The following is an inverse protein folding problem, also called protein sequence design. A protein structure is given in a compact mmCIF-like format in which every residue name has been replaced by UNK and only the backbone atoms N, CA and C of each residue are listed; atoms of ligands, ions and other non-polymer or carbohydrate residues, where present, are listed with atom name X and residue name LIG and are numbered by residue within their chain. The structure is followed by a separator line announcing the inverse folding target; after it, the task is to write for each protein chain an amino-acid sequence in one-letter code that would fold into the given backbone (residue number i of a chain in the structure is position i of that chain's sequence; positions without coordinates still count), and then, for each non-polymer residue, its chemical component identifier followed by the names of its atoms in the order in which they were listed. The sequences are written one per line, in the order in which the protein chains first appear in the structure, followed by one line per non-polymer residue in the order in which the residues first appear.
data_IF_125436707901
#
_entry.id   IF_125436707901
#
_cell.length_a   1.000
_cell.length_b   1.000
_cell.length_c   1.000
_cell.angle_alpha   90.00
_cell.angle_beta   90.00
_cell.angle_gamma   90.00
#
_symmetry.space_group_name_H-M   'P 1'
#
loop_
_entity.id
_entity.type
_entity.pdbx_description
1 polymer ?
#
# COMPACT_ATOMS: atom_id res chain seq x y z
N UNK A 1 -26.80 1.74 -26.53
CA UNK A 1 -25.71 1.11 -27.07
C UNK A 1 -24.41 1.20 -26.07
N UNK A 2 -23.54 0.24 -25.89
CA UNK A 2 -22.80 0.61 -24.32
C UNK A 2 -21.38 0.33 -25.70
N UNK A 3 -20.13 1.21 -25.01
CA UNK A 3 -19.33 1.50 -25.55
C UNK A 3 -18.14 0.37 -26.51
N UNK A 4 -18.01 0.37 -27.59
CA UNK A 4 -16.90 -0.79 -28.19
C UNK A 4 -15.77 -0.76 -27.61
N UNK A 5 -15.00 -1.93 -27.98
CA UNK A 5 -13.74 -2.16 -27.45
C UNK A 5 -12.72 -0.89 -27.45
N UNK A 6 -12.92 -0.28 -28.69
CA UNK A 6 -11.32 0.48 -28.89
C UNK A 6 -12.27 1.66 -28.38
N UNK A 7 -13.53 2.22 -27.95
CA UNK A 7 -13.73 3.39 -26.82
C UNK A 7 -13.56 3.14 -25.62
N UNK A 8 -13.91 1.69 -24.79
CA UNK A 8 -13.64 0.98 -23.50
C UNK A 8 -11.58 1.24 -23.72
N UNK A 9 -11.28 0.73 -24.44
CA UNK A 9 -8.93 1.00 -24.88
C UNK A 9 -8.70 2.40 -24.43
N UNK A 10 -9.49 3.14 -25.70
CA UNK A 10 -9.15 5.26 -25.27
C UNK A 10 -9.77 5.29 -24.08
N UNK A 11 -10.77 4.88 -23.37
CA UNK A 11 -10.55 5.31 -21.72
C UNK A 11 -9.79 4.99 -20.59
N UNK A 12 -9.46 3.92 -21.16
CA UNK A 12 -8.29 2.75 -20.27
C UNK A 12 -7.17 3.58 -20.45
N UNK A 13 -6.50 4.05 -21.32
CA UNK A 13 -4.95 4.44 -21.67
C UNK A 13 -5.35 6.02 -21.36
N UNK A 14 -6.35 6.61 -21.40
CA UNK A 14 -6.68 8.37 -20.64
C UNK A 14 -6.66 8.41 -19.69
N UNK A 15 -7.30 7.20 -18.81
CA UNK A 15 -7.40 7.66 -17.14
C UNK A 15 -6.69 6.73 -16.53
N UNK A 16 -6.47 5.44 -16.91
CA UNK A 16 -6.37 4.84 -15.63
C UNK A 16 -4.66 4.17 -16.19
N UNK A 17 -4.64 4.23 -17.51
CA UNK A 17 -2.54 3.17 -17.89
C UNK A 17 -1.82 4.57 -17.75
N UNK A 18 -0.53 4.64 -16.98
CA UNK A 18 0.17 5.24 -16.37
C UNK A 18 -0.62 6.48 -15.11
N UNK A 19 -1.74 5.88 -14.70
CA UNK A 19 -2.32 7.37 -13.56
C UNK A 19 -1.55 6.91 -12.70
N UNK A 20 -0.64 7.78 -11.84
CA UNK A 20 -0.50 8.70 -10.20
C UNK A 20 -1.73 8.97 -9.56
N UNK A 21 -2.25 7.98 -8.49
CA UNK A 21 -2.99 8.46 -7.52
C UNK A 21 -2.42 9.61 -6.79
N UNK A 22 -3.13 10.81 -6.82
CA UNK A 22 -2.42 11.82 -5.10
C UNK A 22 -3.72 12.08 -4.66
N UNK A 23 -3.34 11.63 -3.25
CA UNK A 23 -1.86 11.35 -2.97
C UNK A 23 -1.67 9.91 -3.35
N UNK A 24 -0.33 9.70 -3.78
CA UNK A 24 0.05 8.04 -4.30
C UNK A 24 -0.07 7.56 -2.34
N UNK A 25 0.16 6.36 -3.30
CA UNK A 25 -0.68 4.80 -2.05
C UNK A 25 0.87 4.93 -1.14
N UNK A 26 -0.08 5.12 0.03
CA UNK A 26 1.19 5.24 1.21
C UNK A 26 1.89 3.69 1.32
N UNK A 27 3.10 3.80 1.44
CA UNK A 27 4.27 2.88 2.00
C UNK A 27 5.00 2.61 0.00
N UNK A 28 4.63 3.53 -0.69
CA UNK A 28 5.30 3.49 -2.13
C UNK A 28 5.94 5.02 -2.75
N UNK A 29 6.71 4.87 -3.31
CA UNK A 29 7.88 5.86 -3.89
C UNK A 29 7.29 5.68 -5.16
N UNK A 30 7.05 7.05 -5.76
CA UNK A 30 6.75 7.32 -7.36
C UNK A 30 7.96 8.17 -7.90
N UNK A 31 8.67 7.29 -8.47
CA UNK A 31 9.76 7.93 -9.67
C UNK A 31 9.46 8.18 -11.13
N UNK A 32 9.55 9.61 -11.79
CA UNK A 32 9.87 9.64 -12.69
C UNK A 32 10.55 9.46 -13.90
N UNK A 33 10.58 8.94 -14.46
CA UNK A 33 12.53 8.51 -15.40
C UNK A 33 11.33 9.06 -17.22
N UNK A 34 11.32 10.13 -17.11
CA UNK A 34 11.14 10.54 -18.40
C UNK A 34 9.51 10.07 -18.72
N UNK A 35 9.41 9.58 -19.82
CA UNK A 35 7.76 9.36 -19.71
C UNK A 35 7.33 7.91 -19.03
N UNK A 36 8.02 7.37 -17.90
CA UNK A 36 8.22 5.86 -17.37
C UNK A 36 7.40 6.75 -15.79
N UNK A 37 6.55 5.38 -15.36
CA UNK A 37 6.12 5.49 -13.98
C UNK A 37 6.49 4.51 -12.99
N UNK A 38 7.64 4.91 -12.08
CA UNK A 38 8.52 3.39 -11.24
C UNK A 38 7.79 4.26 -9.88
N UNK A 39 6.90 2.57 -9.42
CA UNK A 39 6.16 3.13 -8.13
C UNK A 39 7.24 1.88 -7.36
N UNK A 40 8.23 2.22 -6.26
CA UNK A 40 9.03 1.84 -5.74
C UNK A 40 8.25 0.98 -4.38
N UNK A 41 7.89 0.11 -4.09
CA UNK A 41 7.42 -0.79 -2.85
C UNK A 41 8.44 -1.02 -1.56
N UNK A 42 9.57 -0.61 -1.66
CA UNK A 42 10.51 -1.01 -1.25
C UNK A 42 11.25 -2.79 -1.12
N UNK A 43 10.20 -3.45 -1.54
CA UNK A 43 10.29 -4.88 -1.67
C UNK A 43 10.51 -5.07 -3.23
N UNK A 44 10.30 -4.21 -4.71
CA UNK A 44 9.99 -4.29 -6.01
C UNK A 44 9.32 -3.32 -6.26
N UNK A 45 9.79 -3.14 -7.75
CA UNK A 45 9.50 -1.77 -7.96
C UNK A 45 8.76 -2.30 -9.44
N UNK A 46 7.05 -1.44 -9.83
CA UNK A 46 6.95 -1.43 -11.14
C UNK A 46 6.73 -0.60 -11.66
N UNK A 47 7.01 -1.05 -12.93
CA UNK A 47 7.00 -0.03 -14.29
C UNK A 47 6.19 0.00 -15.10
N UNK A 48 5.38 1.38 -15.54
CA UNK A 48 4.19 1.53 -15.71
C UNK A 48 4.40 2.28 -17.05
N UNK A 49 3.86 3.27 -18.27
CA UNK A 49 3.85 3.80 -18.54
C UNK A 49 2.70 4.14 -20.04
N UNK A 50 2.32 5.31 -20.39
CA UNK A 50 1.33 5.41 -21.60
C UNK A 50 1.99 5.24 -22.61
N UNK A 51 1.05 4.98 -23.86
CA UNK A 51 2.11 4.63 -25.42
C UNK A 51 3.50 5.86 -25.42
N UNK A 52 4.33 4.42 -25.70
CA UNK A 52 6.08 5.33 -26.10
C UNK A 52 5.96 5.93 -27.58
N UNK A 53 6.72 6.80 -27.59
CA UNK A 53 6.65 6.76 -29.19
C UNK A 53 7.46 5.58 -30.02
N UNK A 54 7.30 5.06 -30.73
CA UNK A 54 7.94 4.21 -31.91
C UNK A 54 9.27 4.39 -32.41
N UNK A 55 9.72 5.57 -32.01
CA UNK A 55 10.62 5.97 -33.07
C UNK A 55 12.15 5.80 -32.70
N UNK A 56 12.97 5.38 -31.68
CA UNK A 56 14.02 5.98 -31.17
C UNK A 56 14.72 4.96 -30.17
N UNK A 57 15.24 3.35 -31.02
CA UNK A 57 15.82 2.77 -30.02
C UNK A 57 17.14 3.18 -28.94
N UNK A 58 18.11 4.07 -29.01
CA UNK A 58 18.65 4.71 -28.20
C UNK A 58 18.14 5.60 -27.45
N UNK A 59 16.41 5.93 -27.41
CA UNK A 59 15.93 6.32 -26.32
C UNK A 59 15.21 5.34 -25.26
N UNK A 60 14.89 4.14 -25.53
CA UNK A 60 14.32 3.09 -25.05
C UNK A 60 15.26 2.13 -24.69
N UNK A 61 16.49 2.01 -25.01
CA UNK A 61 17.57 1.76 -24.09
C UNK A 61 18.13 2.48 -22.87
N UNK A 62 18.58 3.94 -23.18
CA UNK A 62 18.32 4.68 -22.10
C UNK A 62 17.47 4.88 -20.99
N UNK A 63 16.32 4.41 -21.73
CA UNK A 63 15.34 4.24 -20.55
C UNK A 63 15.65 3.63 -19.75
N UNK A 64 15.98 2.15 -20.32
CA UNK A 64 15.94 0.73 -19.65
C UNK A 64 17.29 0.65 -18.50
N UNK A 65 18.38 1.57 -19.30
CA UNK A 65 19.42 1.61 -18.50
C UNK A 65 19.25 2.53 -16.83
N UNK A 66 18.31 3.33 -16.87
CA UNK A 66 18.48 4.16 -16.21
C UNK A 66 17.24 3.66 -14.74
N UNK A 67 16.04 2.83 -15.08
CA UNK A 67 14.89 2.17 -14.77
C UNK A 67 16.20 0.88 -14.34
N UNK A 68 16.95 0.42 -14.44
CA UNK A 68 17.49 -0.81 -13.81
C UNK A 68 18.82 -0.08 -12.78
N UNK A 69 19.46 1.43 -12.99
CA UNK A 69 20.26 2.12 -11.96
C UNK A 69 19.16 2.22 -11.12
N UNK A 70 18.00 2.65 -11.20
CA UNK A 70 17.17 3.14 -10.28
C UNK A 70 16.56 2.02 -9.31
N UNK A 71 16.13 0.82 -9.96
CA UNK A 71 16.07 -0.46 -9.22
C UNK A 71 17.61 -1.03 -8.55
N UNK A 72 18.42 -0.81 -9.20
CA UNK A 72 19.59 -1.57 -8.70
C UNK A 72 19.83 -0.94 -6.71
N UNK A 73 19.91 0.34 -6.91
CA UNK A 73 20.62 1.71 -5.92
C UNK A 73 19.40 1.20 -4.74
N UNK A 74 17.84 0.33 -4.65
CA UNK A 74 17.48 -0.11 -3.85
C UNK A 74 17.24 -1.60 -3.84
N UNK A 75 17.63 -2.51 -4.40
CA UNK A 75 17.67 -3.81 -4.89
C UNK A 75 16.86 -4.26 -4.59
N UNK A 76 15.54 -3.32 -5.49
CA UNK A 76 14.35 -4.07 -5.95
C UNK A 76 14.25 -4.50 -7.51
N UNK A 77 13.57 -5.85 -7.07
CA UNK A 77 13.14 -6.70 -8.58
C UNK A 77 12.54 -5.69 -9.45
N UNK A 78 12.07 -5.28 -10.59
CA UNK A 78 11.44 -4.96 -11.68
C UNK A 78 10.56 -6.05 -12.08
N UNK A 79 9.37 -5.18 -12.52
CA UNK A 79 8.32 -5.69 -13.18
C UNK A 79 8.01 -4.63 -14.27
N UNK A 80 7.94 -4.89 -15.86
CA UNK A 80 7.79 -3.78 -16.73
C UNK A 80 6.37 -4.25 -17.19
N UNK A 81 5.63 -3.55 -17.55
CA UNK A 81 4.51 -4.07 -18.02
C UNK A 81 4.18 -3.75 -19.62
N UNK A 82 4.22 -3.99 -20.62
CA UNK A 82 4.09 -3.92 -21.83
C UNK A 82 3.38 -4.42 -22.66
N UNK A 83 1.96 -3.45 -23.04
CA UNK A 83 0.91 -3.75 -23.63
C UNK A 83 1.27 -3.76 -25.33
N UNK A 84 0.01 -4.80 -25.52
CA UNK A 84 0.01 -5.23 -27.19
C UNK A 84 -0.32 -4.60 -28.28
N UNK A 85 -1.08 -3.31 -27.73
CA UNK A 85 -1.63 -2.58 -28.88
C UNK A 85 -0.77 -1.19 -29.48
N UNK A 86 -0.08 -1.24 -28.51
CA UNK A 86 1.48 -0.12 -28.37
C UNK A 86 2.51 -0.05 -29.83
N UNK A 87 2.21 0.84 -30.44
CA UNK A 87 2.82 0.82 -32.28
C UNK A 87 4.35 0.35 -31.54
N UNK A 88 5.16 0.74 -30.47
CA UNK A 88 6.37 0.25 -29.96
C UNK A 88 6.55 -0.81 -29.20
N UNK A 89 5.65 -1.46 -29.00
CA UNK A 89 5.43 -3.07 -28.22
C UNK A 89 6.60 -3.80 -28.50
N UNK A 90 6.73 -4.69 -29.15
CA UNK A 90 7.83 -5.45 -30.12
C UNK A 90 9.12 -4.68 -30.15
N UNK A 91 9.41 -3.71 -30.14
CA UNK A 91 10.61 -2.91 -29.86
C UNK A 91 11.01 -2.76 -28.80
N UNK A 92 10.02 -2.31 -27.72
CA UNK A 92 10.65 -2.46 -26.42
C UNK A 92 10.62 -3.69 -26.03
N UNK A 93 9.96 -4.58 -25.84
CA UNK A 93 10.45 -6.04 -25.55
C UNK A 93 11.78 -6.53 -26.03
N UNK A 94 12.27 -6.01 -27.05
CA UNK A 94 13.37 -6.89 -28.11
C UNK A 94 13.92 -5.87 -27.07
N UNK A 95 14.43 -4.71 -27.03
CA UNK A 95 15.27 -3.30 -26.07
C UNK A 95 15.32 -4.13 -24.73
N UNK A 96 14.09 -4.72 -23.64
CA UNK A 96 14.24 -5.30 -22.47
C UNK A 96 14.80 -6.80 -22.44
N UNK A 97 14.96 -7.48 -23.76
CA UNK A 97 15.28 -8.87 -23.70
C UNK A 97 16.88 -8.55 -24.11
N UNK A 98 17.42 -7.86 -24.54
CA UNK A 98 19.03 -7.29 -24.67
C UNK A 98 19.08 -6.48 -23.88
N UNK A 99 18.50 -5.69 -22.61
CA UNK A 99 18.96 -5.65 -21.38
C UNK A 99 18.96 -6.62 -20.27
N UNK A 100 18.37 -7.96 -20.18
CA UNK A 100 18.17 -9.25 -19.47
C UNK A 100 16.88 -8.92 -18.85
N UNK A 101 16.25 -8.98 -19.56
CA UNK A 101 14.93 -8.70 -19.09
C UNK A 101 14.27 -10.23 -19.42
N UNK A 102 13.64 -11.05 -18.36
CA UNK A 102 12.90 -12.43 -18.89
C UNK A 102 11.41 -11.86 -18.97
N UNK A 103 10.81 -13.00 -19.89
CA UNK A 103 9.98 -12.57 -20.54
C UNK A 103 8.69 -13.58 -19.16
N UNK A 104 7.54 -12.65 -18.53
CA UNK A 104 6.61 -13.50 -17.63
C UNK A 104 5.33 -13.80 -18.42
N UNK A 105 4.43 -13.91 -17.68
CA UNK A 105 3.25 -14.27 -18.24
C UNK A 105 2.30 -13.14 -19.19
N UNK A 106 1.64 -13.24 -20.15
CA UNK A 106 0.47 -12.75 -20.93
C UNK A 106 -1.07 -12.61 -20.15
N UNK A 107 -1.37 -11.83 -20.00
CA UNK A 107 -3.01 -11.43 -19.28
C UNK A 107 -3.69 -10.42 -20.79
N UNK A 108 -4.96 -11.01 -20.72
CA UNK A 108 -5.88 -10.46 -21.41
C UNK A 108 -6.59 -9.27 -20.10
N UNK A 109 -6.46 -7.74 -21.20
CA UNK A 109 -7.02 -6.99 -20.25
C UNK A 109 -8.59 -6.64 -20.73
N UNK A 110 -9.28 -6.78 -19.66
CA UNK A 110 -10.99 -6.56 -19.91
C UNK A 110 -11.34 -6.16 -19.25
N UNK A 111 -12.61 -4.75 -20.15
CA UNK A 111 -13.21 -3.74 -19.54
C UNK A 111 -14.35 -4.23 -19.97
N UNK A 112 -15.39 -3.70 -18.55
CA UNK A 112 -16.86 -3.40 -19.21
C UNK A 112 -17.15 -1.86 -18.62
N UNK A 113 -18.79 -1.63 -18.86
CA UNK A 113 -19.28 -0.62 -18.32
C UNK A 113 -20.40 -1.51 -17.21
N UNK A 114 -20.15 -0.59 -16.22
CA UNK A 114 -20.61 -1.34 -14.78
C UNK A 114 -22.00 -1.59 -14.79
N UNK A 115 -22.55 -0.78 -15.21
CA UNK A 115 -24.60 -0.77 -15.90
C UNK A 115 -24.78 -1.48 -16.83
N UNK A 116 -23.60 -2.68 -17.46
CA UNK A 116 -23.93 -3.16 -18.54
C UNK A 116 -23.46 -4.62 -17.97
N UNK A 117 -22.81 -4.80 -16.83
CA UNK A 117 -22.11 -5.82 -16.46
C UNK A 117 -23.34 -6.70 -15.49
N UNK A 118 -23.57 -8.37 -15.79
CA UNK A 118 -24.72 -8.93 -15.43
C UNK A 118 -23.81 -10.02 -14.57
N UNK A 119 -23.79 -10.02 -13.32
CA UNK A 119 -22.98 -10.84 -12.22
C UNK A 119 -24.12 -11.80 -12.26
N UNK A 120 -24.05 -13.19 -12.40
CA UNK A 120 -25.46 -14.16 -11.29
C UNK A 120 -25.38 -13.77 -9.92
N UNK A 121 -26.75 -13.74 -9.30
CA UNK A 121 -26.48 -13.43 -8.05
C UNK A 121 -26.21 -14.97 -6.97
N UNK A 122 -25.52 -14.84 -5.60
CA UNK A 122 -25.04 -16.19 -5.09
C UNK A 122 -26.92 -16.99 -4.85
N UNK A 123 -26.18 -18.25 -5.46
CA UNK A 123 -27.53 -19.07 -4.50
C UNK A 123 -27.71 -18.92 -3.31
N UNK A 124 -29.00 -19.63 -2.29
CA UNK A 124 -29.34 -19.39 -1.00
C UNK A 124 -27.97 -19.61 0.15
N UNK A 125 -27.60 -20.88 -0.50
CA UNK A 125 -26.69 -21.29 0.36
C UNK A 125 -25.24 -20.82 0.71
N UNK A 126 -24.69 -20.10 -0.61
CA UNK A 126 -23.70 -19.24 -0.58
C UNK A 126 -24.15 -17.91 -0.24
N UNK A 127 -22.79 -17.28 0.93
CA UNK A 127 -22.81 -16.10 1.04
C UNK A 127 -21.89 -15.16 0.28
N UNK A 128 -22.02 -14.00 0.00
CA UNK A 128 -20.60 -12.79 -0.56
C UNK A 128 -20.64 -11.72 0.63
N UNK A 129 -19.57 -11.52 1.12
CA UNK A 129 -19.10 -10.39 2.02
C UNK A 129 -18.00 -10.13 1.90
N UNK A 130 -17.81 -8.55 2.12
CA UNK A 130 -16.90 -7.93 2.33
C UNK A 130 -16.15 -8.27 3.32
N UNK A 131 -15.07 -8.43 4.07
CA UNK A 131 -14.24 -8.89 4.83
C UNK A 131 -12.77 -7.66 5.39
N UNK A 132 -12.26 -7.28 6.28
CA UNK A 132 -11.61 -6.65 6.78
C UNK A 132 -9.91 -7.61 7.10
N UNK A 133 -8.98 -7.11 7.29
CA UNK A 133 -7.96 -7.30 7.77
C UNK A 133 -8.16 -8.14 9.16
N UNK A 134 -9.11 -7.62 10.51
CA UNK A 134 -8.91 -8.36 11.64
C UNK A 134 -9.36 -9.61 11.62
N UNK A 135 -10.27 -9.92 10.12
CA UNK A 135 -11.54 -11.05 10.36
C UNK A 135 -10.49 -12.41 9.95
N UNK A 136 -11.53 -13.44 10.42
CA UNK A 136 -10.70 -14.61 10.28
C UNK A 136 -10.69 -15.21 8.63
N UNK A 137 -11.95 -14.36 8.06
CA UNK A 137 -12.30 -15.46 6.53
C UNK A 137 -11.29 -14.62 5.90
N UNK A 138 -10.25 -13.46 5.91
CA UNK A 138 -8.88 -13.11 5.07
C UNK A 138 -8.13 -13.95 5.19
N UNK A 139 -7.38 -14.66 6.42
CA UNK A 139 -6.43 -15.44 6.37
C UNK A 139 -6.73 -16.74 5.20
N UNK A 140 -8.22 -17.17 4.93
CA UNK A 140 -8.24 -17.92 4.15
C UNK A 140 -8.69 -17.06 2.62
N UNK A 141 -8.74 -15.84 2.17
CA UNK A 141 -8.31 -15.32 1.24
C UNK A 141 -7.27 -15.56 0.90
N UNK A 142 -6.15 -15.13 1.81
CA UNK A 142 -5.00 -15.16 1.20
C UNK A 142 -3.88 -16.33 0.94
N UNK A 143 -4.62 -17.39 1.70
CA UNK A 143 -4.20 -18.68 1.68
C UNK A 143 -4.83 -19.24 -0.16
N UNK A 144 -6.00 -18.87 -0.50
CA UNK A 144 -6.30 -19.02 -1.63
C UNK A 144 -5.65 -18.01 -2.97
N UNK A 145 -5.74 -16.89 -2.58
CA UNK A 145 -4.52 -15.72 -3.53
C UNK A 145 -3.40 -16.68 -3.63
N UNK A 146 -2.64 -17.05 -2.76
CA UNK A 146 -1.40 -17.67 -3.30
C UNK A 146 -1.11 -18.86 -3.62
N UNK A 147 -2.26 -20.03 -3.95
CA UNK A 147 -2.25 -20.49 -4.37
C UNK A 147 -3.02 -20.50 -5.78
N UNK A 148 -3.60 -19.65 -5.91
CA UNK A 148 -3.88 -19.28 -7.56
C UNK A 148 -3.41 -17.94 -7.99
N UNK A 149 -3.97 -18.32 -9.44
CA UNK A 149 -3.11 -16.79 -9.99
C UNK A 149 -2.60 -17.14 -11.73
N UNK A 150 -2.35 -16.07 -12.29
CA UNK A 150 -1.53 -14.90 -11.89
C UNK A 150 -2.70 -14.09 -11.39
N UNK A 151 -2.39 -13.10 -10.57
CA UNK A 151 -3.16 -11.99 -10.26
C UNK A 151 -2.53 -10.72 -10.72
N UNK A 152 -3.74 -9.61 -10.89
CA UNK A 152 -2.89 -8.23 -11.25
C UNK A 152 -1.89 -7.66 -10.23
N UNK A 153 -2.31 -7.76 -8.83
CA UNK A 153 -1.61 -7.49 -7.90
C UNK A 153 -2.33 -8.99 -7.10
N UNK A 154 -1.60 -10.09 -6.38
CA UNK A 154 -2.02 -10.93 -5.38
C UNK A 154 -2.67 -9.95 -4.29
N UNK A 155 -3.18 -10.40 -3.15
CA UNK A 155 -4.07 -10.12 -2.31
C UNK A 155 -3.05 -9.70 -1.04
N UNK A 156 -1.75 -10.68 -1.23
CA UNK A 156 -0.90 -10.36 0.05
C UNK A 156 0.07 -8.81 -0.28
N UNK A 157 -0.20 -8.36 -1.24
CA UNK A 157 0.68 -7.00 -1.55
C UNK A 157 -0.28 -6.05 -0.82
N UNK A 158 -1.47 -6.16 -0.81
CA UNK A 158 -2.57 -5.38 -0.37
C UNK A 158 -2.74 -5.29 1.20
N UNK A 159 -2.31 -6.33 1.78
CA UNK A 159 -2.17 -6.81 3.46
C UNK A 159 -1.00 -6.13 3.74
N UNK A 160 0.15 -6.54 3.12
CA UNK A 160 1.56 -6.26 3.53
C UNK A 160 1.73 -4.52 3.78
N UNK A 161 1.26 -3.84 2.85
CA UNK A 161 0.89 -2.15 2.66
C UNK A 161 0.03 -1.78 3.60
N UNK A 162 -1.19 -2.72 4.16
CA UNK A 162 -1.66 -2.43 5.49
C UNK A 162 -3.32 -1.20 4.65
N UNK A 163 -3.78 -1.87 3.71
CA UNK A 163 -3.93 -0.99 2.58
C UNK A 163 -5.63 -0.97 3.55
N UNK A 164 -6.14 0.32 3.13
CA UNK A 164 -7.15 0.48 4.00
C UNK A 164 -8.50 -0.39 3.61
N UNK A 165 -9.26 -1.65 4.14
CA UNK A 165 -10.17 -2.12 3.53
C UNK A 165 -11.23 -1.37 3.19
N UNK A 166 -11.85 -1.20 2.41
CA UNK A 166 -13.47 -0.74 2.04
C UNK A 166 -12.95 0.46 1.16
N UNK A 167 -11.89 1.26 1.17
CA UNK A 167 -11.38 2.18 0.80
C UNK A 167 -10.33 2.34 -0.25
N UNK A 168 -9.66 1.38 -0.44
CA UNK A 168 -8.28 1.42 -1.03
C UNK A 168 -8.55 -0.03 -1.81
N UNK A 169 -9.23 -0.74 -1.10
CA UNK A 169 -9.35 -2.43 -1.67
C UNK A 169 -11.12 -3.25 -0.91
N UNK A 170 -11.37 -3.29 -1.66
CA UNK A 170 -12.99 -4.19 -0.88
C UNK A 170 -12.28 -6.08 -0.90
N UNK A 171 -11.81 -6.43 -0.22
CA UNK A 171 -11.75 -8.00 -0.25
C UNK A 171 -13.08 -8.85 -0.15
N UNK A 172 -13.68 -9.55 -0.59
CA UNK A 172 -14.73 -10.04 -0.82
C UNK A 172 -14.46 -11.70 -0.86
N UNK A 173 -15.34 -11.92 0.17
CA UNK A 173 -15.61 -13.93 0.26
C UNK A 173 -16.22 -14.12 -0.72
N UNK A 174 -16.42 -15.42 -0.79
CA UNK A 174 -17.82 -15.93 -1.17
C UNK A 174 -17.75 -17.29 -0.07
N UNK A 175 -18.32 -17.48 0.58
CA UNK A 175 -18.60 -18.93 1.86
C UNK A 175 -20.00 -19.59 1.48
N UNK A 176 -19.55 -20.79 2.26
CA UNK A 176 -20.55 -21.50 2.54
C UNK A 176 -20.57 -22.35 3.98
N UNK A 177 -21.27 -22.12 4.39
CA UNK A 177 -21.61 -22.76 6.30
C UNK A 177 -20.02 -22.46 7.07
N UNK A 178 -19.66 -21.15 6.92
CA UNK A 178 -18.55 -20.00 7.72
C UNK A 178 -17.02 -20.50 6.94
N UNK A 179 -16.76 -21.53 5.66
CA UNK A 179 -15.54 -21.57 5.07
C UNK A 179 -15.96 -21.14 3.83
N UNK A 180 -14.51 -20.17 3.63
CA UNK A 180 -14.59 -19.40 2.47
C UNK A 180 -13.71 -20.36 0.91
N UNK A 181 -14.33 -20.58 0.13
CA UNK A 181 -14.57 -21.26 -0.66
C UNK A 181 -14.04 -20.54 -2.43
N UNK A 182 -14.21 -19.20 -2.52
CA UNK A 182 -13.48 -18.27 -3.07
C UNK A 182 -13.18 -16.94 -2.63
N UNK A 183 -11.97 -15.97 -3.43
CA UNK A 183 -12.22 -14.68 -3.31
C UNK A 183 -12.12 -13.80 -4.17
N UNK A 184 -12.37 -12.58 -4.22
CA UNK A 184 -11.93 -11.55 -5.45
C UNK A 184 -11.23 -10.29 -4.30
N UNK A 185 -11.00 -9.41 -4.89
CA UNK A 185 -10.75 -8.22 -4.36
C UNK A 185 -10.85 -6.72 -5.14
N UNK A 186 -11.05 -6.04 -5.00
CA UNK A 186 -11.23 -4.49 -5.79
C UNK A 186 -10.84 -3.08 -5.51
N UNK A 187 -9.51 -3.27 -6.35
CA UNK A 187 -8.94 -1.78 -6.08
C UNK A 187 -10.03 -0.42 -6.70
N UNK A 188 -9.65 0.55 -5.28
CA UNK A 188 -10.12 1.79 -6.00
C UNK A 188 -9.04 2.74 -6.46
N UNK A 189 -9.13 2.85 -7.73
CA UNK A 189 -8.11 3.72 -8.54
C UNK A 189 -8.21 5.00 -8.53
N UNK A 190 -8.21 6.08 -7.36
CA UNK A 190 -8.44 7.13 -6.58
C UNK A 190 -8.61 7.95 -8.16
N UNK A 191 -9.25 8.85 -8.19
CA UNK A 191 -9.05 9.95 -9.48
C UNK A 191 -9.65 8.94 -10.62
N UNK A 192 -9.58 8.50 -10.79
CA UNK A 192 -10.50 7.72 -12.03
C UNK A 192 -11.74 6.94 -12.07
N UNK A 193 -12.48 6.84 -12.84
CA UNK A 193 -14.04 6.40 -13.03
C UNK A 193 -13.78 4.79 -13.45
N UNK A 194 -12.39 4.23 -13.00
CA UNK A 194 -12.14 3.11 -13.01
C UNK A 194 -12.51 2.23 -11.75
N UNK A 195 -12.69 1.15 -11.38
CA UNK A 195 -12.32 0.04 -10.61
C UNK A 195 -11.71 -1.21 -11.05
N UNK A 196 -10.42 -1.48 -10.43
CA UNK A 196 -9.75 -3.00 -10.55
C UNK A 196 -9.57 -3.82 -10.17
N UNK A 197 -10.55 -5.21 -10.71
CA UNK A 197 -10.74 -6.15 -10.32
C UNK A 197 -8.54 -6.86 -10.40
N UNK A 198 -8.83 -7.21 -8.94
CA UNK A 198 -7.04 -7.36 -8.62
C UNK A 198 -6.45 -8.89 -8.87
N UNK A 199 -7.60 -9.58 -8.41
CA UNK A 199 -7.50 -10.21 -8.42
C UNK A 199 -8.87 -11.59 -8.24
N UNK A 200 -9.19 -12.39 -8.62
CA UNK A 200 -10.42 -13.63 -8.89
C UNK A 200 -9.79 -15.04 -8.53
N UNK A 201 -10.02 -15.59 -7.21
CA UNK A 201 -9.17 -16.96 -7.08
C UNK A 201 -9.82 -17.87 -7.59
N UNK A 202 -11.19 -17.77 -8.10
CA UNK A 202 -12.08 -19.07 -8.82
C UNK A 202 -13.03 -18.60 -10.02
N UNK A 203 -13.12 -19.25 -10.89
CA UNK A 203 -14.56 -18.43 -12.08
C UNK A 203 -15.52 -18.52 -10.92
N UNK A 204 -16.10 -17.75 -10.15
CA UNK A 204 -17.51 -17.46 -9.23
C UNK A 204 -17.48 -16.00 -9.44
N UNK A 205 -18.19 -15.71 -10.95
CA UNK A 205 -18.86 -14.43 -10.91
C UNK A 205 -19.47 -14.04 -10.10
N UNK A 206 -20.35 -14.50 -8.99
CA UNK A 206 -21.17 -14.12 -7.98
C UNK A 206 -20.19 -13.21 -7.05
N UNK A 207 -19.04 -13.48 -6.92
CA UNK A 207 -18.27 -12.71 -5.95
C UNK A 207 -18.60 -11.01 -6.50
N UNK A 208 -18.72 -10.72 -8.00
CA UNK A 208 -18.76 -9.81 -8.63
C UNK A 208 -20.22 -8.94 -7.98
N UNK A 209 -21.27 -10.18 -7.89
CA UNK A 209 -22.31 -9.64 -8.00
C UNK A 209 -22.70 -8.16 -6.93
N UNK A 210 -23.64 -6.86 -7.00
CA UNK A 210 -23.57 -5.99 -6.00
C UNK A 210 -22.25 -5.42 -6.15
N UNK A 211 -21.61 -4.86 -6.67
CA UNK A 211 -20.43 -4.52 -6.52
C UNK A 211 -20.87 -3.21 -5.59
N UNK A 212 -20.01 -3.13 -4.65
CA UNK A 212 -20.32 -1.98 -3.34
C UNK A 212 -19.77 -0.14 -4.09
N UNK A 213 -19.54 -0.10 -5.03
CA UNK A 213 -19.30 0.87 -5.48
C UNK A 213 -19.64 2.38 -5.09
N UNK A 214 -20.55 2.42 -4.35
CA UNK A 214 -20.85 3.52 -3.53
C UNK A 214 -19.93 4.05 -2.52
N UNK A 215 -19.25 3.22 -2.03
CA UNK A 215 -17.99 3.32 -1.34
C UNK A 215 -16.55 3.54 -1.79
N UNK A 216 -16.56 3.79 -3.17
CA UNK A 216 -14.98 4.39 -3.73
C UNK A 216 -15.74 5.69 -3.76
N UNK A 217 -15.21 6.87 -3.78
CA UNK A 217 -15.02 7.89 -3.42
C UNK A 217 -15.30 8.57 -5.10
N UNK A 218 -15.32 9.82 -5.17
CA UNK A 218 -15.56 10.66 -6.63
C UNK A 218 -13.98 10.64 -7.47
N UNK A 219 -14.40 10.02 -8.71
CA UNK A 219 -15.42 10.12 -9.25
C UNK A 219 -16.14 9.30 -9.51
N UNK A 220 -17.50 9.11 -9.41
CA UNK A 220 -18.75 8.12 -9.98
C UNK A 220 -17.54 6.83 -10.73
N UNK A 221 -17.95 5.70 -10.27
CA UNK A 221 -17.18 4.79 -11.03
C UNK A 221 -17.99 3.96 -11.93
N UNK A 222 -17.59 3.91 -13.20
CA UNK A 222 -18.41 3.55 -14.51
C UNK A 222 -17.75 2.19 -15.05
N UNK A 223 -16.37 1.82 -15.04
CA UNK A 223 -16.08 0.87 -15.78
C UNK A 223 -15.12 -0.52 -14.62
N UNK A 224 -15.18 -1.39 -14.86
CA UNK A 224 -14.71 -2.62 -14.31
C UNK A 224 -13.56 -2.62 -15.40
N UNK A 225 -12.42 -3.25 -14.82
CA UNK A 225 -10.99 -3.46 -15.35
C UNK A 225 -10.27 -4.46 -14.89
N UNK A 226 -10.29 -5.75 -15.28
CA UNK A 226 -9.55 -7.05 -14.85
C UNK A 226 -8.88 -7.05 -15.73
N UNK A 227 -7.66 -8.12 -15.03
CA UNK A 227 -6.37 -8.96 -15.84
C UNK A 227 -6.95 -10.53 -15.71
N UNK A 228 -7.10 -11.18 -16.87
CA UNK A 228 -7.05 -12.71 -16.51
C UNK A 228 -6.10 -13.46 -17.67
N UNK A 229 -5.88 -14.42 -17.33
CA UNK A 229 -4.72 -15.04 -18.43
C UNK A 229 -5.09 -14.66 -19.81
N UNK A 230 -4.28 -14.93 -20.71
CA UNK A 230 -4.56 -15.06 -22.04
C UNK A 230 -4.67 -16.20 -22.26
N UNK A 231 -6.05 -17.33 -23.09
CA UNK A 231 -5.79 -18.44 -23.54
C UNK A 231 -4.68 -18.95 -23.71
N UNK A 232 -3.28 -20.00 -23.01
CA UNK A 232 -2.77 -20.37 -23.73
C UNK A 232 -3.39 -21.70 -23.89
N UNK A 233 -3.29 -22.60 -24.50
CA UNK A 233 -3.52 -23.80 -25.08
C UNK A 233 -2.62 -24.87 -24.71
N UNK A 234 -1.89 -25.12 -23.61
CA UNK A 234 -0.54 -25.42 -23.17
C UNK A 234 -1.35 -26.22 -22.01
N UNK A 235 -1.90 -27.68 -22.27
CA UNK A 235 -1.53 -28.58 -21.11
C UNK A 235 -2.76 -28.27 -19.87
N UNK A 236 -3.68 -28.32 -20.00
CA UNK A 236 -4.75 -29.07 -18.84
C UNK A 236 -5.12 -28.41 -17.45
N UNK A 237 -4.15 -27.02 -17.22
CA UNK A 237 -4.94 -26.32 -16.11
C UNK A 237 -6.13 -25.29 -16.52
N UNK A 238 -7.00 -25.05 -15.62
CA UNK A 238 -8.21 -24.66 -15.51
C UNK A 238 -7.95 -22.99 -15.33
N UNK A 239 -6.99 -22.45 -15.99
CA UNK A 239 -6.72 -20.93 -16.11
C UNK A 239 -7.45 -19.97 -16.86
N UNK A 240 -8.38 -20.98 -17.96
CA UNK A 240 -9.18 -19.72 -18.92
C UNK A 240 -10.47 -19.45 -18.32
N UNK A 241 -10.85 -20.51 -17.01
CA UNK A 241 -12.05 -20.57 -16.52
C UNK A 241 -12.34 -18.61 -16.10
N UNK A 242 -11.49 -18.46 -15.50
CA UNK A 242 -11.50 -16.86 -15.08
C UNK A 242 -12.07 -15.59 -16.17
N UNK A 243 -11.24 -16.06 -17.23
CA UNK A 243 -11.41 -15.01 -18.32
C UNK A 243 -12.70 -15.32 -19.38
N UNK A 244 -13.18 -17.11 -19.08
CA UNK A 244 -14.28 -16.50 -20.04
C UNK A 244 -15.66 -16.60 -18.93
N UNK A 245 -15.78 -16.41 -17.73
CA UNK A 245 -17.07 -16.07 -16.93
C UNK A 245 -16.77 -14.62 -16.90
N UNK A 246 -15.73 -13.71 -16.80
CA UNK A 246 -15.88 -12.36 -17.08
C UNK A 246 -16.37 -12.00 -18.68
N UNK A 247 -15.99 -12.58 -19.57
CA UNK A 247 -16.61 -12.54 -20.93
C UNK A 247 -17.72 -12.79 -20.90
N UNK A 248 -18.65 -13.91 -20.28
CA UNK A 248 -19.58 -13.83 -20.46
C UNK A 248 -21.08 -12.73 -19.41
N UNK A 249 -19.90 -12.50 -18.34
CA UNK A 249 -20.35 -11.31 -17.91
C UNK A 249 -20.94 -9.42 -18.31
N UNK A 250 -20.37 -9.75 -19.91
CA UNK A 250 -20.03 -8.21 -20.59
C UNK A 250 -18.96 -7.80 -20.27
N UNK A 251 -17.98 -7.83 -19.68
CA UNK A 251 -16.50 -7.26 -20.14
C UNK A 251 -16.40 -8.02 -21.36
N UNK A 252 -15.29 -7.17 -22.26
CA UNK A 252 -14.78 -6.78 -23.35
C UNK A 252 -13.33 -7.14 -23.59
N UNK A 253 -11.97 -7.63 -24.23
CA UNK A 253 -11.08 -7.78 -24.42
C UNK A 253 -10.80 -6.58 -25.32
N UNK A 254 -9.96 -5.74 -24.56
CA UNK A 254 -9.40 -4.62 -25.54
C UNK A 254 -7.85 -4.48 -25.59
N UNK A 255 -7.13 -5.21 -24.77
CA UNK A 255 -5.63 -5.52 -25.49
C UNK A 255 -4.77 -6.67 -24.29
N UNK A 256 -3.98 -6.60 -24.61
CA UNK A 256 -3.44 -7.99 -23.82
C UNK A 256 -1.92 -7.18 -22.65
N UNK A 257 -1.70 -7.63 -21.90
CA UNK A 257 -0.46 -7.00 -21.63
C UNK A 257 0.24 -7.92 -21.50
N UNK A 258 1.80 -7.59 -21.21
CA UNK A 258 2.89 -8.83 -20.99
C UNK A 258 3.81 -7.83 -19.86
N UNK A 259 3.82 -8.93 -19.14
CA UNK A 259 5.24 -8.20 -17.76
C UNK A 259 6.50 -9.12 -18.41
N UNK A 260 7.77 -7.93 -18.06
CA UNK A 260 8.89 -8.16 -18.16
C UNK A 260 9.61 -7.88 -16.85
N UNK A 261 10.36 -8.80 -16.52
CA UNK A 261 11.12 -9.09 -15.25
C UNK A 261 12.48 -9.16 -15.36
N UNK A 262 12.91 -7.92 -14.14
CA UNK A 262 14.79 -8.17 -14.35
C UNK A 262 14.81 -7.71 -12.71
N UNK A 263 16.02 -8.57 -12.26
CA UNK A 263 16.19 -8.45 -10.50
C UNK A 263 17.66 -8.04 -10.92
N UNK A 264 18.01 -7.03 -9.66
CA UNK A 264 19.54 -6.64 -9.45
C UNK A 264 19.96 -7.57 -8.66
N UNK A 265 21.44 -7.07 -9.14
CA UNK A 265 22.19 -7.76 -8.23
C UNK A 265 21.96 -7.81 -6.60
N UNK A 266 22.09 -8.43 -5.75
CA UNK A 266 21.37 -8.40 -4.11
C UNK A 266 20.54 -9.31 -3.59
N UNK A 267 20.55 -9.24 -2.40
CA UNK A 267 19.23 -9.61 -1.54
C UNK A 267 17.68 -8.41 -1.36
N UNK A 268 16.97 -8.91 -2.24
CA UNK A 268 15.83 -7.75 -1.91
C UNK A 268 15.26 -8.12 -0.79
N UNK A 269 14.72 -7.09 -0.56
CA UNK A 269 14.26 -6.57 1.04
C UNK A 269 12.26 -7.30 1.05
N UNK A 270 12.21 -8.44 2.23
CA UNK A 270 11.23 -9.59 2.27
C UNK A 270 9.62 -8.91 2.43
N UNK A 271 10.14 -7.33 3.03
CA UNK A 271 9.09 -6.35 3.80
C UNK A 271 8.91 -5.10 3.52
N UNK A 272 7.66 -4.23 3.28
CA UNK A 272 7.67 -3.28 3.09
C UNK A 272 8.34 -1.93 4.35
N UNK A 273 8.72 -0.78 3.63
CA UNK A 273 9.20 -0.27 4.78
C UNK A 273 8.40 0.52 6.04
N UNK A 274 7.13 0.65 5.37
CA UNK A 274 6.10 1.31 5.92
C UNK A 274 5.00 0.71 5.61
N UNK A 275 4.03 0.98 6.35
CA UNK A 275 2.63 0.12 6.22
C UNK A 275 1.60 1.13 7.36
N UNK A 276 0.07 0.87 7.16
CA UNK A 276 -0.69 1.33 8.01
C UNK A 276 -0.87 0.10 8.82
N UNK A 277 -1.39 0.39 10.59
CA UNK A 277 -1.43 -0.23 11.41
C UNK A 277 -2.83 -1.04 10.96
N UNK A 278 -3.27 -2.92 10.77
CA UNK A 278 -4.18 -3.41 10.16
C UNK A 278 -5.00 -3.18 11.47
N UNK A 279 -4.63 -3.48 12.81
CA UNK A 279 -5.20 -3.39 14.09
C UNK A 279 -5.66 -4.49 14.45
N UNK A 280 -4.53 -5.19 14.08
CA UNK A 280 -4.64 -6.89 14.33
C UNK A 280 -4.65 -7.34 16.00
N UNK A 281 -4.50 -8.76 16.43
CA UNK A 281 -4.19 -8.98 17.55
C UNK A 281 -2.85 -8.46 18.18
N UNK A 282 -1.65 -8.64 17.21
CA UNK A 282 -0.41 -7.97 17.51
C UNK A 282 -0.14 -6.42 17.95
N UNK A 283 -0.97 -6.02 16.81
CA UNK A 283 -0.58 -4.54 16.90
C UNK A 283 -1.11 -3.84 18.15
N UNK A 284 -2.66 -4.76 18.36
CA UNK A 284 -3.28 -3.99 19.81
C UNK A 284 -2.46 -4.45 20.99
N UNK A 285 -1.81 -5.45 20.78
CA UNK A 285 -1.10 -5.78 22.11
C UNK A 285 0.08 -5.02 22.10
N UNK A 286 0.59 -4.47 20.85
CA UNK A 286 1.61 -3.45 21.00
C UNK A 286 1.61 -2.06 21.61
N UNK A 287 0.09 -1.79 21.39
CA UNK A 287 0.00 -0.87 21.73
C UNK A 287 -0.49 -0.91 23.25
N UNK A 288 -1.45 -2.27 23.76
CA UNK A 288 -1.99 -2.12 25.24
C UNK A 288 -0.40 -1.97 26.23
N UNK A 289 1.00 -2.61 25.09
CA UNK A 289 2.01 -2.19 25.81
C UNK A 289 2.21 -1.10 26.22
N UNK A 290 2.48 -0.12 25.09
CA UNK A 290 2.85 1.33 25.35
C UNK A 290 1.91 1.87 26.43
N UNK A 291 0.72 1.67 26.19
CA UNK A 291 0.08 2.11 27.41
C UNK A 291 0.45 1.88 28.60
N UNK A 292 0.51 0.65 29.18
CA UNK A 292 1.21 0.14 29.73
C UNK A 292 2.43 0.63 30.54
N UNK A 293 3.33 1.08 29.50
CA UNK A 293 4.82 1.09 29.73
C UNK A 293 4.48 3.16 30.26
N UNK A 294 3.44 3.74 29.51
CA UNK A 294 3.33 5.06 30.18
C UNK A 294 2.50 5.08 31.57
N UNK A 295 1.56 4.57 32.08
CA UNK A 295 1.12 4.42 32.97
C UNK A 295 -0.77 4.93 32.46
N UNK A 296 -1.12 5.15 31.06
CA UNK A 296 -1.84 5.65 30.68
C UNK A 296 -2.88 5.19 29.97
N UNK A 297 -4.39 4.85 30.73
CA UNK A 297 -5.69 4.57 30.50
C UNK A 297 -5.94 4.99 29.33
N UNK A 298 -6.16 4.36 27.85
CA UNK A 298 -7.08 5.11 27.08
C UNK A 298 -8.70 5.01 27.34
N UNK A 299 -9.13 3.57 27.88
CA UNK A 299 -10.61 3.06 27.70
C UNK A 299 -11.09 4.25 28.89
N UNK A 300 -10.62 4.86 30.09
CA UNK A 300 -10.86 5.27 31.08
C UNK A 300 -11.06 6.86 30.25
N UNK A 301 -10.36 7.50 29.43
CA UNK A 301 -10.82 8.31 28.91
C UNK A 301 -10.63 9.77 29.68
N UNK A 302 -9.68 9.53 30.88
CA UNK A 302 -8.95 10.41 31.81
C UNK A 302 -7.89 11.61 31.42
N UNK A 303 -7.43 11.23 30.16
CA UNK A 303 -5.52 11.78 30.00
C UNK A 303 -4.80 11.44 30.61
N UNK A 304 -5.11 11.07 32.10
CA UNK A 304 -4.34 10.64 33.13
C UNK A 304 -3.25 9.84 32.59
N UNK A 305 -2.02 9.83 32.89
CA UNK A 305 -1.16 9.19 32.85
C UNK A 305 0.30 9.00 33.67
N UNK A 306 1.18 7.96 34.40
CA UNK A 306 2.32 8.09 34.81
C UNK A 306 4.10 7.58 34.10
N UNK A 307 4.38 8.57 33.62
CA UNK A 307 5.43 7.94 32.81
C UNK A 307 6.64 7.84 33.36
N UNK A 308 7.14 6.26 32.87
CA UNK A 308 8.51 5.92 33.65
C UNK A 308 9.20 6.22 34.21
N UNK A 309 10.30 5.79 34.96
CA UNK A 309 10.94 6.59 35.41
C UNK A 309 12.39 6.85 34.53
N UNK A 310 12.50 6.06 33.73
CA UNK A 310 13.52 6.13 32.76
C UNK A 310 12.79 6.82 31.14
N UNK A 311 12.51 8.20 32.00
CA UNK A 311 11.21 9.36 30.93
C UNK A 311 11.89 10.90 31.53
N UNK A 312 11.59 11.54 29.96
CA UNK A 312 11.04 13.31 30.38
C UNK A 312 10.54 13.88 29.64
N UNK A 313 10.07 14.99 30.26
CA UNK A 313 8.80 15.68 29.29
C UNK A 313 9.09 17.18 28.81
N UNK A 314 8.79 17.62 28.12
CA UNK A 314 8.53 19.13 27.43
C UNK A 314 7.29 19.43 27.00
N UNK A 315 6.92 20.48 27.34
CA UNK A 315 5.92 21.67 26.84
C UNK A 315 6.18 21.80 25.89
N UNK A 316 4.91 21.99 24.77
CA UNK A 316 4.94 22.11 23.11
C UNK A 316 4.16 23.26 23.07
N UNK A 317 3.06 23.22 24.02
CA UNK A 317 1.49 24.38 24.00
C UNK A 317 2.31 25.86 23.71
N UNK A 318 3.46 26.52 24.00
CA UNK A 318 3.94 27.85 23.65
C UNK A 318 4.07 28.20 22.15
N UNK A 319 4.17 27.18 21.16
CA UNK A 319 4.32 27.45 20.02
C UNK A 319 3.20 27.44 19.30
N UNK A 320 2.91 28.26 18.38
CA UNK A 320 2.16 28.05 17.19
C UNK A 320 1.47 27.56 16.48
N UNK A 321 1.32 26.42 16.89
CA UNK A 321 0.88 25.06 16.54
C UNK A 321 1.13 24.16 15.70
N UNK A 322 0.45 23.29 14.62
CA UNK A 322 1.37 22.45 14.48
C UNK A 322 2.73 22.56 13.05
N UNK A 323 2.48 24.02 12.47
CA UNK A 323 3.15 24.32 11.47
C UNK A 323 4.23 25.17 11.99
N UNK A 324 4.35 25.21 13.45
CA UNK A 324 5.83 25.93 13.82
C UNK A 324 6.97 25.33 13.38
N UNK A 325 7.94 26.07 12.81
CA UNK A 325 9.30 25.10 12.85
C UNK A 325 9.48 24.54 13.81
N UNK A 326 9.92 25.24 15.10
CA UNK A 326 10.00 24.23 16.04
C UNK A 326 9.30 23.12 16.17
N UNK A 327 8.76 22.53 16.03
CA UNK A 327 7.94 20.88 16.12
C UNK A 327 8.36 20.52 15.03
N UNK A 328 8.36 21.03 13.39
CA UNK A 328 9.49 20.05 12.55
C UNK A 328 10.77 19.42 13.12
N UNK A 329 11.18 20.51 14.20
CA UNK A 329 12.73 20.34 14.49
C UNK A 329 12.38 19.33 16.02
N UNK A 330 11.30 19.15 16.43
CA UNK A 330 11.19 18.45 17.28
C UNK A 330 11.02 16.95 16.85
N UNK A 331 10.24 16.47 15.43
CA UNK A 331 9.68 15.66 14.93
C UNK A 331 11.69 15.24 14.42
N UNK A 332 12.41 15.85 13.74
CA UNK A 332 13.86 15.27 13.32
C UNK A 332 14.68 15.16 14.07
N UNK A 333 14.55 15.36 15.52
CA UNK A 333 15.36 15.17 16.78
C UNK A 333 14.76 13.55 16.87
N UNK A 334 13.53 13.56 17.32
CA UNK A 334 12.92 12.02 17.26
C UNK A 334 13.12 11.36 16.02
N UNK A 335 13.52 11.69 15.12
CA UNK A 335 13.23 10.56 14.04
C UNK A 335 14.96 10.01 14.41
N UNK A 336 15.74 10.76 14.03
CA UNK A 336 17.26 10.53 14.16
C UNK A 336 17.64 9.65 15.47
N UNK A 337 16.98 10.16 16.84
CA UNK A 337 17.30 9.02 18.16
C UNK A 337 16.47 7.67 18.02
N UNK A 338 15.30 7.37 16.83
CA UNK A 338 14.51 6.65 17.08
C UNK A 338 15.56 5.66 16.14
N UNK A 339 16.10 6.23 14.79
CA UNK A 339 17.15 5.84 14.22
C UNK A 339 18.64 5.27 14.28
N UNK A 340 18.80 5.81 15.73
CA UNK A 340 20.32 5.18 16.34
C UNK A 340 20.08 4.44 17.64
N UNK A 341 18.94 4.31 17.79
CA UNK A 341 18.47 3.51 18.87
C UNK A 341 17.49 2.08 18.28
N UNK A 342 17.00 2.27 17.22
CA UNK A 342 16.62 0.74 16.52
C UNK A 342 17.25 -0.22 16.22
N UNK A 343 17.21 -1.39 16.15
CA UNK A 343 18.01 -2.24 15.30
C UNK A 343 17.41 -1.91 13.95
N UNK A 344 18.20 -2.07 12.82
CA UNK A 344 17.82 -2.46 11.66
C UNK A 344 17.02 -3.68 10.87
N UNK A 345 15.64 -3.78 10.38
CA UNK A 345 14.99 -4.25 10.40
C UNK A 345 13.89 -4.22 11.15
N UNK A 346 14.07 -3.55 12.46
CA UNK A 346 12.84 -3.27 13.65
C UNK A 346 12.21 -2.23 13.82
N UNK A 347 11.03 -2.60 13.82
CA UNK A 347 9.85 -1.80 13.50
C UNK A 347 9.42 -0.54 14.52
N UNK A 348 9.14 0.62 14.21
CA UNK A 348 8.41 1.33 15.36
C UNK A 348 7.27 1.39 14.85
N UNK A 349 5.80 1.76 16.20
CA UNK A 349 4.70 1.22 16.07
C UNK A 349 3.87 2.77 16.35
N UNK A 350 3.11 3.52 15.38
CA UNK A 350 2.56 4.44 16.02
C UNK A 350 1.23 4.19 16.39
N UNK A 351 0.40 4.14 17.53
CA UNK A 351 -0.21 3.94 17.69
C UNK A 351 -1.54 4.92 18.66
N UNK A 352 -2.19 4.90 17.32
CA UNK A 352 -3.55 6.29 17.48
C UNK A 352 -4.53 5.36 17.54
N UNK A 353 -5.01 5.72 18.79
CA UNK A 353 -6.26 4.80 19.18
C UNK A 353 -7.70 5.15 18.61
N UNK A 354 -8.12 6.26 18.21
CA UNK A 354 -9.28 7.03 17.19
C UNK A 354 -9.18 6.73 15.62
N UNK A 355 -7.89 7.42 15.34
CA UNK A 355 -7.41 7.75 13.88
C UNK A 355 -6.36 6.35 13.57
N UNK A 356 -5.48 6.23 11.91
CA UNK A 356 -4.96 5.18 11.70
C UNK A 356 -3.44 5.56 11.97
N UNK A 357 -2.82 4.54 12.96
CA UNK A 357 -1.58 4.59 13.12
C UNK A 357 -1.26 3.65 12.09
N UNK A 358 0.43 3.93 12.27
CA UNK A 358 1.44 3.13 11.47
C UNK A 358 2.57 2.52 11.28
N UNK A 359 3.14 1.63 10.87
CA UNK A 359 3.98 0.75 11.23
C UNK A 359 5.12 0.90 10.36
N UNK A 360 6.74 0.94 10.69
CA UNK A 360 7.72 1.61 9.99
C UNK A 360 8.81 1.28 10.66
N UNK A 361 9.99 0.80 9.90
CA UNK A 361 11.07 0.43 9.85
C UNK A 361 12.22 2.02 9.67
N UNK A 362 12.63 2.53 10.71
CA UNK A 362 13.27 3.89 10.90
C UNK A 362 14.64 3.67 9.75
N UNK A 363 14.67 2.61 9.73
CA UNK A 363 15.90 2.91 8.92
C UNK A 363 15.93 2.77 7.15
N UNK A 364 14.99 2.62 6.36
CA UNK A 364 13.69 2.27 5.57
C UNK A 364 13.14 3.66 5.13
N UNK A 365 12.50 4.64 6.07
CA UNK A 365 11.84 5.95 5.65
C UNK A 365 12.79 7.17 6.19
N UNK A 366 12.57 8.60 5.38
CA UNK A 366 12.85 9.45 5.63
C UNK A 366 13.62 10.36 4.98
N UNK A 367 14.43 8.94 4.07
CA UNK A 367 15.61 9.15 3.81
C UNK A 367 15.64 10.01 2.12
N UNK A 368 16.59 10.47 1.48
CA UNK A 368 17.03 10.97 -0.34
C UNK A 368 15.99 9.45 -0.65
N UNK A 369 14.74 10.00 -1.47
CA UNK A 369 14.44 8.69 -3.06
C UNK A 369 13.37 7.49 -1.76
N UNK A 370 13.71 7.70 -0.60
CA UNK A 370 12.65 6.93 0.26
C UNK A 370 10.97 7.47 0.92
N UNK A 371 10.53 6.42 1.07
CA UNK A 371 9.14 7.04 1.58
C UNK A 371 9.42 8.35 3.07
N UNK A 372 8.98 9.03 2.67
CA UNK A 372 8.64 10.50 3.81
C UNK A 372 8.43 9.65 5.15
N UNK A 373 8.93 9.68 6.33
CA UNK A 373 8.67 9.46 7.54
C UNK A 373 7.24 9.36 8.07
N UNK A 374 6.46 8.40 8.20
CA UNK A 374 4.95 8.42 8.65
C UNK A 374 4.51 8.75 9.56
N UNK A 375 5.10 8.53 10.89
CA UNK A 375 4.41 8.82 12.40
C UNK A 375 4.96 10.30 13.14
N UNK A 376 4.12 10.18 14.03
CA UNK A 376 4.70 12.04 14.47
C UNK A 376 4.61 11.28 15.77
N UNK A 377 5.29 12.38 16.67
CA UNK A 377 5.86 11.86 17.98
C UNK A 377 5.01 13.00 18.97
N UNK A 378 5.36 14.56 18.38
CA UNK A 378 4.02 15.78 18.35
C UNK A 378 2.49 15.28 18.35
N UNK A 379 1.86 14.92 19.08
CA UNK A 379 0.81 15.11 19.40
C UNK A 379 -0.47 16.34 18.42
N UNK A 380 -1.13 16.68 17.43
CA UNK A 380 -2.09 16.79 17.16
C UNK A 380 -3.20 17.21 17.42
N UNK A 381 -3.85 16.29 17.42
CA UNK A 381 -5.70 15.90 17.71
C UNK A 381 -6.04 14.74 18.60
N UNK A 382 -4.64 14.02 18.53
CA UNK A 382 -5.41 12.91 19.92
C UNK A 382 -3.97 12.22 20.57
N UNK A 383 -4.21 11.66 21.38
CA UNK A 383 -2.99 10.95 21.95
C UNK A 383 -2.55 9.77 21.32
N UNK A 384 -1.23 10.14 21.24
CA UNK A 384 -0.35 9.41 19.93
C UNK A 384 0.76 8.75 20.93
N UNK A 385 1.40 7.70 20.23
CA UNK A 385 2.51 6.83 20.83
C UNK A 385 3.20 6.33 20.09
N UNK A 386 5.23 6.69 19.71
CA UNK A 386 5.81 5.91 18.64
C UNK A 386 6.27 5.02 19.59
N UNK A 387 6.09 3.58 19.57
CA UNK A 387 6.96 2.64 20.34
C UNK A 387 7.54 1.55 19.34
N UNK A 388 8.21 0.96 19.84
CA UNK A 388 8.84 -0.24 19.49
C UNK A 388 8.19 -1.29 20.03
N UNK A 389 7.86 -2.40 18.95
CA UNK A 389 7.54 -3.85 19.68
C UNK A 389 7.18 -3.94 20.88
N UNK A 390 8.64 -4.05 22.04
CA UNK A 390 8.31 -4.37 23.48
C UNK A 390 8.22 -3.44 24.26
N UNK A 391 8.01 -1.96 23.95
CA UNK A 391 7.91 -0.80 24.51
C UNK A 391 8.98 -0.11 25.79
N UNK A 392 10.29 -0.49 24.84
CA UNK A 392 11.30 -0.51 25.63
C UNK A 392 11.82 0.89 25.80
N UNK A 393 11.19 1.37 24.46
CA UNK A 393 11.75 3.01 24.10
C UNK A 393 10.61 3.58 23.15
N UNK A 394 10.07 4.82 22.90
CA UNK A 394 9.22 5.74 22.46
C UNK A 394 9.38 7.26 23.06
N UNK A 395 7.72 7.52 22.36
CA UNK A 395 7.05 8.63 22.97
C UNK A 395 6.00 8.71 23.23
N UNK A 396 5.30 9.55 24.00
CA UNK A 396 3.65 9.84 24.00
C UNK A 396 3.68 11.13 24.29
N UNK A 397 2.94 11.76 23.20
CA UNK A 397 2.21 12.69 22.61
C UNK A 397 0.81 13.30 23.10
N UNK A 398 0.91 13.97 24.46
CA UNK A 398 -0.37 14.37 24.81
C UNK A 398 -0.91 16.06 24.44
N UNK A 399 -2.25 15.63 23.81
CA UNK A 399 -2.84 16.55 22.79
C UNK A 399 -3.12 17.97 23.64
N UNK A 400 -3.81 17.26 24.91
CA UNK A 400 -4.65 18.15 25.85
C UNK A 400 -4.02 19.02 26.62
N UNK A 401 -2.69 18.55 27.25
CA UNK A 401 -1.49 19.03 27.98
C UNK A 401 -0.61 19.48 27.66
N UNK A 402 -0.35 19.95 26.22
CA UNK A 402 0.29 19.76 24.93
C UNK A 402 1.90 19.25 25.27
N UNK A 403 2.36 18.18 25.73
CA UNK A 403 3.12 17.78 26.41
C UNK A 403 3.90 16.59 25.77
N UNK A 404 5.10 16.76 25.31
CA UNK A 404 5.58 15.30 24.88
C UNK A 404 6.41 14.67 25.71
N UNK A 405 6.09 13.29 25.83
CA UNK A 405 6.85 12.31 26.74
C UNK A 405 8.19 11.45 26.18
N UNK A 406 9.58 11.22 26.61
CA UNK A 406 10.04 10.24 25.67
C UNK A 406 10.66 9.65 26.63
N UNK A 407 10.70 8.32 26.53
CA UNK A 407 11.32 7.15 27.56
C UNK A 407 12.10 6.60 26.76
N UNK A 408 12.70 5.99 27.56
CA UNK A 408 14.02 4.42 27.37
C UNK A 408 15.34 5.48 27.59
N UNK A 409 16.36 5.24 28.36
CA UNK A 409 17.69 5.82 28.62
C UNK A 409 18.14 5.86 26.81
N UNK A 410 18.22 5.08 26.17
CA UNK A 410 19.14 4.88 24.86
C UNK A 410 18.54 6.14 23.91
N UNK A 411 17.06 6.44 23.95
CA UNK A 411 16.66 7.58 23.03
C UNK A 411 16.63 8.98 23.95
N UNK A 412 16.69 8.96 25.17
CA UNK A 412 16.72 10.13 26.01
C UNK A 412 18.10 10.75 25.98
N UNK A 413 19.00 9.70 25.70
CA UNK A 413 20.52 10.18 25.78
C UNK A 413 20.87 10.72 24.50
N UNK A 414 20.22 10.57 23.42
CA UNK A 414 19.96 10.91 22.01
C UNK A 414 19.56 12.22 21.63
N UNK A 415 18.23 12.39 22.31
CA UNK A 415 17.54 13.77 22.19
C UNK A 415 17.16 14.96 23.22
N UNK A 416 17.69 14.49 24.07
CA UNK A 416 17.35 15.62 25.31
C UNK A 416 18.00 16.94 25.44
N UNK A 417 19.33 17.16 25.12
CA UNK A 417 20.02 18.30 25.07
C UNK A 417 19.74 19.08 23.76
N UNK A 418 19.25 18.28 22.84
CA UNK A 418 18.50 18.74 21.59
C UNK A 418 17.05 19.40 21.82
N UNK A 419 16.29 18.39 22.41
CA UNK A 419 14.77 18.39 22.38
C UNK A 419 15.18 20.02 23.81
N UNK A 420 16.07 19.87 24.96
CA UNK A 420 16.01 20.96 25.77
C UNK A 420 16.17 22.48 24.99
N UNK A 421 16.93 22.40 23.89
CA UNK A 421 17.75 23.52 23.27
C UNK A 421 16.17 24.05 22.31
N UNK A 422 15.19 23.32 21.87
CA UNK A 422 14.20 23.57 20.84
C UNK A 422 12.91 24.06 22.19
N UNK A 423 12.70 22.94 23.12
CA UNK A 423 11.07 23.53 24.04
C UNK A 423 12.14 23.95 25.04
N UNK A 424 13.24 24.13 25.68
CA UNK A 424 13.20 24.55 26.76
C UNK A 424 13.38 23.65 27.94
N UNK A 425 14.71 23.47 28.56
CA UNK A 425 14.89 22.84 29.82
C UNK A 425 13.78 23.00 31.10
N UNK A 426 13.19 22.28 31.43
CA UNK A 426 12.11 23.02 32.42
C UNK A 426 11.35 22.10 32.16
N UNK A 427 10.74 21.06 34.09
CA UNK A 427 9.99 20.60 34.39
C UNK A 427 8.55 21.91 34.39
N UNK A 428 7.94 22.05 33.68
CA UNK A 428 6.79 22.42 34.00
C UNK A 428 5.88 21.80 35.03
N UNK A 429 5.38 22.19 36.04
CA UNK A 429 4.39 21.63 36.99
C UNK A 429 2.93 22.22 36.89
N UNK A 430 2.32 22.00 36.43
CA UNK A 430 0.57 22.56 36.22
C UNK A 430 0.14 22.39 37.84
N UNK A 431 -0.13 23.39 38.28
CA UNK A 431 -0.48 23.35 39.71
C UNK A 431 -1.46 23.25 39.90
#
# INVERSE_FOLDING_TARGET
MGLGAGELLAAHDRSLRGHVPVPARFGTVVEHIGPLILTHYGTHCTVDHRALDAGDSASAARLTESVQESAAARVEPVEWRVFAHDAAASHLSAVLDAAGFTVGGERSVLIGEVTELDFPQPQAEWKVESVRWDEPQVLQALDLSARSGPHRVPLAAWYELGSAPYWDVDVRVLTRAGKVAAACWLENVRGTEFVTLGGLTAARPELLARLPLWRFRLPAKRFLVADADADTDTDGYADGEVRSVLLSAGLREVTSVRSHRWTPPGEPATSVPARRSRHDADTRRIAKRGEARIGFDYAGGSGRYNPPMDSRRWFYGMLDGPDDPAIAAVEGVIERGLRACVRPGAWVYECRPYLNGWEFDPHRVGGPGQLPWPGCAVADSEFQFLTTADARLGTFGHYVEQTLVVFGDGLLAQVADDLDRILGGGSWAFG
#
